data_IF_216996821828
#
_entry.id   IF_216996821828
#
_cell.length_a   1.000
_cell.length_b   1.000
_cell.length_c   1.000
_cell.angle_alpha   90.00
_cell.angle_beta   90.00
_cell.angle_gamma   90.00
#
_symmetry.space_group_name_H-M   'P 1'
#
loop_
_entity.id
_entity.type
_entity.pdbx_description
1 polymer ?
#
# COMPACT_ATOMS: atom_id res chain seq x y z
N UNK A 1 -13.50 0.57 -14.59
CA UNK A 1 -13.13 1.74 -13.71
C UNK A 1 -12.15 2.00 -13.50
N UNK A 2 -11.18 3.34 -13.25
CA UNK A 2 -10.03 3.95 -12.94
C UNK A 2 -9.51 3.65 -11.76
N UNK A 3 -9.20 2.64 -11.57
CA UNK A 3 -8.97 2.75 -9.71
C UNK A 3 -7.36 3.10 -9.54
N UNK A 4 -7.46 4.59 -10.06
CA UNK A 4 -6.35 5.50 -10.06
C UNK A 4 -6.13 5.55 -8.58
N UNK A 5 -4.76 4.90 -8.08
CA UNK A 5 -4.06 5.56 -6.63
C UNK A 5 -4.08 6.96 -6.78
N UNK A 6 -4.40 7.92 -6.54
CA UNK A 6 -4.17 9.08 -5.87
C UNK A 6 -2.35 9.45 -5.45
N UNK A 7 -2.60 10.33 -6.71
CA UNK A 7 -0.68 10.28 -6.81
C UNK A 7 -0.61 11.01 -5.70
N UNK A 8 0.62 9.95 -4.79
CA UNK A 8 1.41 10.80 -3.34
C UNK A 8 1.84 11.49 -3.75
N UNK A 9 2.41 12.52 -2.78
CA UNK A 9 2.87 14.37 -3.07
C UNK A 9 3.88 14.00 -1.98
N UNK A 10 4.16 12.74 -1.23
CA UNK A 10 5.39 12.64 0.16
C UNK A 10 6.29 12.14 -0.75
N UNK A 11 7.50 12.68 -0.16
CA UNK A 11 9.00 11.76 -0.70
C UNK A 11 9.00 10.49 0.55
N UNK A 12 9.64 9.43 0.05
CA UNK A 12 9.67 7.86 0.26
C UNK A 12 11.29 8.20 1.32
N UNK A 13 12.09 8.89 0.93
CA UNK A 13 12.89 9.01 1.26
C UNK A 13 13.52 10.00 2.40
N UNK A 14 13.57 9.81 3.64
CA UNK A 14 13.67 10.87 4.93
C UNK A 14 14.20 10.08 5.69
N UNK A 15 14.49 11.24 6.43
CA UNK A 15 15.29 10.39 7.64
C UNK A 15 14.07 9.66 8.30
N UNK A 16 14.30 8.78 10.08
CA UNK A 16 13.09 8.69 11.03
C UNK A 16 12.71 9.62 11.38
N UNK A 17 13.08 10.65 11.72
CA UNK A 17 12.37 11.91 12.50
C UNK A 17 12.17 12.81 11.37
N UNK A 18 12.19 12.96 10.07
CA UNK A 18 10.84 13.39 9.09
C UNK A 18 9.76 12.74 9.20
N UNK A 19 9.99 11.53 9.03
CA UNK A 19 9.12 10.26 8.45
C UNK A 19 7.68 10.74 10.00
N UNK A 20 8.62 10.54 10.79
CA UNK A 20 7.56 10.67 12.08
C UNK A 20 6.65 12.40 11.72
N UNK A 21 7.38 13.34 11.68
CA UNK A 21 6.85 14.76 11.12
C UNK A 21 5.98 14.54 10.34
N UNK A 22 6.17 13.97 8.84
CA UNK A 22 5.14 13.37 7.85
C UNK A 22 4.23 12.63 8.59
N UNK A 23 4.10 11.68 9.49
CA UNK A 23 3.29 10.56 9.53
C UNK A 23 1.65 11.74 10.28
N UNK A 24 2.67 12.36 11.43
CA UNK A 24 1.91 13.14 12.17
C UNK A 24 0.79 14.30 11.70
N UNK A 25 1.56 15.04 10.07
CA UNK A 25 0.92 15.68 9.51
C UNK A 25 -0.16 15.25 8.57
N UNK A 26 0.19 13.59 7.98
CA UNK A 26 -0.73 13.01 7.72
C UNK A 26 -2.10 12.31 8.28
N UNK A 27 -1.60 12.18 9.90
CA UNK A 27 -2.76 11.86 10.30
C UNK A 27 -4.04 12.89 10.52
N UNK A 28 -3.65 13.59 10.20
CA UNK A 28 -5.04 14.85 10.17
C UNK A 28 -5.67 14.67 9.26
N UNK A 29 -5.56 13.91 8.17
CA UNK A 29 -5.84 13.72 6.93
C UNK A 29 -6.88 12.46 7.20
N UNK A 30 -6.77 11.09 7.75
CA UNK A 30 -7.43 10.00 8.39
C UNK A 30 -8.76 10.29 8.44
N UNK A 31 -9.70 9.62 7.13
CA UNK A 31 -11.18 9.87 7.78
C UNK A 31 -11.79 8.97 8.54
N UNK A 32 -12.48 8.86 9.59
CA UNK A 32 -12.54 8.27 10.32
C UNK A 32 -14.13 6.88 10.02
N UNK A 33 -14.98 7.74 9.69
CA UNK A 33 -16.37 7.33 8.95
C UNK A 33 -16.35 7.00 7.73
N UNK A 34 -16.79 5.75 7.11
CA UNK A 34 -16.90 5.57 5.87
C UNK A 34 -18.53 5.17 5.55
N UNK A 35 -18.81 5.99 4.33
CA UNK A 35 -20.24 5.52 3.34
C UNK A 35 -19.69 4.65 2.49
N UNK A 36 -19.06 3.27 3.02
CA UNK A 36 -19.03 2.17 2.00
C UNK A 36 -20.12 1.09 2.45
N UNK A 37 -20.61 1.31 1.52
CA UNK A 37 -21.82 0.08 1.40
C UNK A 37 -20.80 -1.35 1.41
N UNK A 38 -21.74 -2.21 2.23
CA UNK A 38 -20.24 -3.51 1.58
C UNK A 38 -21.51 -4.28 0.90
N UNK A 39 -22.72 -4.45 0.82
CA UNK A 39 -23.13 -4.84 -0.24
C UNK A 39 -22.97 -4.45 -1.49
N UNK A 40 -22.94 -3.73 -1.91
CA UNK A 40 -22.12 -2.88 -3.61
C UNK A 40 -20.48 -3.10 -3.44
N UNK A 41 -19.88 -3.82 -2.91
CA UNK A 41 -18.54 -4.09 -2.96
C UNK A 41 -17.67 -5.19 -3.89
N UNK A 42 -17.71 -5.36 -4.93
CA UNK A 42 -17.69 -6.25 -5.85
C UNK A 42 -16.23 -7.20 -6.03
N UNK A 43 -15.62 -6.30 -5.18
CA UNK A 43 -14.09 -6.32 -5.30
C UNK A 43 -13.14 -5.89 -4.42
N UNK A 44 -12.29 -7.08 -3.48
CA UNK A 44 -11.51 -6.63 -2.70
C UNK A 44 -9.83 -6.77 -3.00
N UNK A 45 -8.98 -6.16 -2.58
CA UNK A 45 -7.38 -6.49 -3.10
C UNK A 45 -6.82 -6.54 -1.79
N UNK A 46 -6.20 -7.33 -1.03
CA UNK A 46 -5.25 -7.57 -0.27
C UNK A 46 -3.86 -7.20 -0.83
N UNK A 47 -2.88 -7.11 0.34
CA UNK A 47 -1.92 -6.71 0.04
C UNK A 47 -0.50 -7.31 1.51
N UNK A 48 0.20 -7.82 0.58
CA UNK A 48 1.36 -8.11 1.94
C UNK A 48 2.59 -7.82 1.05
N UNK A 49 4.02 -8.10 1.96
CA UNK A 49 5.14 -7.54 1.37
C UNK A 49 6.17 -8.85 2.22
N UNK A 50 7.23 -9.64 1.91
CA UNK A 50 7.82 -10.19 2.19
C UNK A 50 9.28 -9.43 1.99
N UNK A 51 10.37 -9.87 2.87
CA UNK A 51 11.75 -9.03 2.73
C UNK A 51 13.16 -10.17 2.34
N UNK A 52 13.77 -10.43 1.22
CA UNK A 52 15.25 -10.29 1.57
C UNK A 52 16.35 -9.65 1.46
N UNK A 53 17.05 -10.01 2.45
CA UNK A 53 17.67 -8.49 2.93
C UNK A 53 17.09 -7.27 2.86
N UNK A 54 17.81 -6.46 1.19
CA UNK A 54 17.32 -5.23 1.50
C UNK A 54 16.21 -4.93 0.40
N UNK A 55 15.63 -6.20 -0.57
CA UNK A 55 14.81 -6.51 -1.46
C UNK A 55 13.52 -6.44 -0.57
N UNK A 56 12.69 -5.42 -0.70
CA UNK A 56 11.18 -6.09 -0.42
C UNK A 56 10.46 -6.40 -1.48
N UNK A 57 9.52 -7.47 -1.61
CA UNK A 57 9.11 -8.30 -2.80
C UNK A 57 7.46 -8.01 -2.48
N UNK A 58 6.61 -6.91 -2.80
CA UNK A 58 5.33 -6.84 -2.66
C UNK A 58 4.02 -7.80 -3.18
N UNK A 59 3.19 -7.96 -2.90
CA UNK A 59 2.04 -8.98 -3.58
C UNK A 59 0.18 -8.34 -3.62
N UNK A 60 -0.25 -7.80 -4.25
CA UNK A 60 -1.34 -7.55 -4.59
C UNK A 60 -2.31 -8.38 -4.84
N UNK A 61 -3.13 -8.84 -4.46
CA UNK A 61 -3.97 -9.90 -5.12
C UNK A 61 -5.77 -9.28 -4.71
N UNK A 62 -6.67 -9.11 -5.83
CA UNK A 62 -7.71 -8.94 -6.17
C UNK A 62 -8.59 -10.19 -6.33
N UNK A 63 -9.56 -10.20 -5.46
CA UNK A 63 -10.60 -11.32 -5.41
C UNK A 63 -11.89 -10.75 -5.85
N UNK A 64 -12.79 -11.47 -5.90
CA UNK A 64 -14.38 -11.11 -6.08
C UNK A 64 -14.77 -11.46 -4.44
N UNK A 65 -15.71 -10.35 -4.39
CA UNK A 65 -16.52 -10.54 -3.02
C UNK A 65 -18.07 -10.81 -3.55
N UNK A 66 -18.43 -11.43 -2.42
CA UNK A 66 -18.02 -12.08 -1.83
C UNK A 66 -17.55 -13.67 -1.95
N UNK A 67 -17.50 -14.11 -3.60
CA UNK A 67 -17.39 -15.17 -3.54
C UNK A 67 -15.62 -15.51 -3.40
N UNK A 68 -14.61 -14.67 -3.39
CA UNK A 68 -13.79 -15.02 -2.95
C UNK A 68 -12.74 -15.63 -4.01
N UNK A 69 -12.91 -15.64 -4.81
CA UNK A 69 -12.27 -16.14 -6.15
C UNK A 69 -11.64 -14.93 -6.34
N UNK A 70 -10.16 -15.30 -6.76
CA UNK A 70 -8.77 -14.02 -7.49
C UNK A 70 -9.06 -14.37 -8.55
N UNK A 71 -9.23 -13.01 -8.71
CA UNK A 71 -9.24 -12.59 -10.15
C UNK A 71 -7.83 -11.93 -11.04
N UNK A 72 -7.53 -11.14 -9.94
CA UNK A 72 -5.85 -10.85 -10.48
C UNK A 72 -4.93 -10.83 -9.44
N UNK A 73 -3.68 -10.84 -9.95
CA UNK A 73 -2.33 -10.72 -8.82
C UNK A 73 -1.40 -10.47 -9.72
N UNK A 74 -0.78 -8.96 -9.32
CA UNK A 74 0.47 -8.31 -9.59
C UNK A 74 1.50 -8.37 -8.39
N UNK A 75 2.67 -8.06 -8.51
CA UNK A 75 3.72 -8.38 -7.55
C UNK A 75 4.88 -7.15 -7.74
N UNK A 76 5.66 -6.41 -7.62
CA UNK A 76 6.36 -6.18 -7.57
C UNK A 76 7.93 -5.57 -6.59
N UNK A 77 9.07 -5.52 -6.73
CA UNK A 77 9.89 -5.79 -6.23
C UNK A 77 11.07 -4.53 -5.74
N UNK A 78 11.11 -3.79 -5.03
CA UNK A 78 11.65 -2.58 -4.56
C UNK A 78 13.24 -2.98 -3.16
N UNK A 79 14.37 -1.88 -3.77
CA UNK A 79 15.09 -2.03 -2.41
C UNK A 79 14.64 -1.41 -1.74
N UNK A 80 14.24 -1.64 -0.41
CA UNK A 80 14.24 -1.16 0.66
C UNK A 80 15.09 0.11 1.47
N UNK A 81 15.34 1.16 0.97
CA UNK A 81 16.25 2.12 1.59
C UNK A 81 16.10 2.78 2.68
N UNK A 82 14.91 2.47 3.70
CA UNK A 82 14.36 3.29 5.16
C UNK A 82 14.73 1.83 5.89
N UNK A 83 15.43 2.60 6.60
CA UNK A 83 15.36 1.67 8.08
C UNK A 83 14.69 0.78 8.88
N UNK A 84 14.54 -0.26 9.31
CA UNK A 84 13.71 -1.07 10.00
C UNK A 84 13.45 -0.25 11.65
N UNK A 85 12.34 0.65 11.35
CA UNK A 85 12.36 1.41 12.74
C UNK A 85 10.78 0.99 13.02
N UNK A 86 10.81 0.44 14.45
CA UNK A 86 9.27 0.35 15.15
C UNK A 86 8.46 1.93 15.11
N UNK A 87 7.06 1.45 14.36
CA UNK A 87 6.29 3.12 13.59
C UNK A 87 6.40 3.65 12.94
N UNK A 88 7.19 3.15 11.89
CA UNK A 88 7.62 3.66 10.47
C UNK A 88 7.81 2.38 9.34
N UNK A 89 7.04 1.40 9.42
CA UNK A 89 7.01 0.43 8.47
C UNK A 89 6.79 0.90 7.26
N UNK A 90 5.62 1.60 7.16
CA UNK A 90 5.23 2.17 5.94
C UNK A 90 6.16 2.44 4.65
N UNK A 91 7.03 3.56 5.72
CA UNK A 91 8.04 4.19 4.54
C UNK A 91 9.15 3.07 4.09
N UNK A 92 9.16 1.94 4.81
CA UNK A 92 9.91 0.59 4.23
C UNK A 92 9.27 0.14 3.19
N UNK A 93 8.25 -0.38 3.62
CA UNK A 93 7.40 -1.40 2.42
C UNK A 93 5.95 -0.26 1.42
N UNK A 94 5.62 0.64 1.87
CA UNK A 94 5.12 1.34 0.88
C UNK A 94 5.34 1.43 -0.44
N UNK A 95 6.55 1.83 -0.69
CA UNK A 95 7.24 1.73 -2.23
C UNK A 95 6.96 0.67 -2.94
N UNK A 96 6.81 -0.42 -2.41
CA UNK A 96 6.97 -1.66 -3.11
C UNK A 96 5.65 -2.24 -3.23
N UNK A 97 4.62 -1.79 -2.35
CA UNK A 97 3.32 -2.30 -2.36
C UNK A 97 2.45 -1.15 -3.51
N UNK A 98 2.43 -0.33 -3.58
CA UNK A 98 2.02 0.92 -4.52
C UNK A 98 2.36 0.32 -5.45
N UNK A 99 3.42 -0.27 -6.03
CA UNK A 99 3.98 -0.46 -7.44
C UNK A 99 3.58 -1.95 -7.84
N UNK A 100 3.31 -2.70 -6.45
CA UNK A 100 2.26 -3.72 -6.93
C UNK A 100 1.34 -3.18 -7.51
N UNK A 101 0.45 -2.55 -6.42
CA UNK A 101 -0.77 -1.65 -7.16
C UNK A 101 -1.21 -1.10 -8.18
N UNK A 102 0.07 -0.42 -8.93
CA UNK A 102 0.13 0.35 -9.87
C UNK A 102 0.14 -0.81 -11.20
N UNK A 103 0.25 -2.07 -11.05
CA UNK A 103 0.67 -3.13 -11.33
C UNK A 103 -0.91 -3.93 -12.15
N UNK A 104 -1.99 -3.61 -11.56
CA UNK A 104 -3.44 -4.37 -11.71
C UNK A 104 -3.95 -3.38 -12.87
N UNK A 105 -4.93 -4.00 -13.40
CA UNK A 105 -5.46 -3.43 -14.88
C UNK A 105 -6.86 -4.03 -14.69
N UNK A 106 -7.28 -4.25 -13.79
CA UNK A 106 -8.49 -4.52 -14.05
C UNK A 106 -9.56 -3.37 -13.25
#
# INVERSE_FOLDING_TARGET
METKIRSLTHPWNLSPKDARTLQIQLSRRVVRESDINIENVTTVTGVDTHYQGDLSLAVAVTIRFPELETVECSTAVKRATFPYVSGLLAFREGPAILAALNNLTL
#
